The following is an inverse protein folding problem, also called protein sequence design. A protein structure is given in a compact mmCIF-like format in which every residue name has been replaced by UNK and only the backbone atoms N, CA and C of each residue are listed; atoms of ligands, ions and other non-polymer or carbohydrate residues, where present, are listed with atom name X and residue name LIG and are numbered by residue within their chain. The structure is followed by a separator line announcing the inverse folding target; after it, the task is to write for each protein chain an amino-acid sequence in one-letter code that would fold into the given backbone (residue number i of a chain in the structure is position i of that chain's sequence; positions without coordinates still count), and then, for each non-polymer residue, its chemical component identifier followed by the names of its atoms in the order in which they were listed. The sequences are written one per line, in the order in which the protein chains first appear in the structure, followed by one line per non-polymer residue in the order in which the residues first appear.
data_IF_906273499247
#
_entry.id   IF_906273499247
#
_cell.length_a   1.000
_cell.length_b   1.000
_cell.length_c   1.000
_cell.angle_alpha   90.00
_cell.angle_beta   90.00
_cell.angle_gamma   90.00
#
_symmetry.space_group_name_H-M   'P 1'
#
loop_
_entity.id
_entity.type
_entity.pdbx_description
1 polymer ?
#
# COMPACT_ATOMS: atom_id res chain seq x y z
N UNK A 1 22.93 -29.61 24.45
CA UNK A 1 23.27 -29.80 22.74
C UNK A 1 21.28 -30.04 22.34
N UNK A 2 20.97 -28.97 22.12
CA UNK A 2 19.57 -29.19 20.88
C UNK A 2 19.97 -27.97 19.53
N UNK A 3 20.19 -28.58 18.54
CA UNK A 3 20.08 -28.30 17.49
C UNK A 3 18.45 -28.04 16.68
N UNK A 4 18.28 -26.82 16.08
CA UNK A 4 17.12 -26.95 15.32
C UNK A 4 16.90 -25.37 14.51
N UNK A 5 17.19 -24.80 13.94
CA UNK A 5 16.63 -25.51 12.39
C UNK A 5 14.98 -24.40 11.73
N UNK A 6 15.93 -23.92 11.06
CA UNK A 6 15.00 -22.68 10.64
C UNK A 6 13.30 -23.36 10.10
N UNK A 7 12.23 -22.45 10.49
CA UNK A 7 11.06 -22.31 9.96
C UNK A 7 10.41 -20.97 9.57
N UNK A 8 10.59 -19.85 9.11
CA UNK A 8 10.12 -19.07 8.40
C UNK A 8 9.12 -19.04 7.66
N UNK A 9 7.49 -20.21 7.60
CA UNK A 9 6.62 -20.19 6.57
C UNK A 9 5.17 -20.54 7.82
N UNK A 10 5.23 -19.37 7.37
CA UNK A 10 3.24 -19.79 7.22
C UNK A 10 2.38 -18.41 8.06
N UNK A 11 2.52 -17.39 7.01
CA UNK A 11 1.54 -16.65 6.68
C UNK A 11 0.73 -17.04 5.79
N UNK A 12 -0.33 -17.92 6.24
CA UNK A 12 -1.29 -18.63 5.57
C UNK A 12 -1.99 -17.03 4.75
N UNK A 13 -2.12 -17.35 3.64
CA UNK A 13 -2.77 -16.09 2.40
C UNK A 13 -4.49 -17.04 2.59
N UNK A 14 -4.69 -16.78 3.74
CA UNK A 14 -6.08 -17.54 3.87
C UNK A 14 -6.97 -16.57 2.69
N UNK A 15 -7.35 -17.15 1.84
CA UNK A 15 -8.51 -16.82 0.75
C UNK A 15 -9.72 -16.34 1.68
N UNK A 16 -9.70 -15.23 1.69
CA UNK A 16 -11.17 -13.98 2.47
C UNK A 16 -12.27 -14.53 1.19
N UNK A 17 -12.57 -15.34 0.87
CA UNK A 17 -13.78 -15.66 -0.19
C UNK A 17 -15.01 -15.05 1.01
N UNK A 18 -15.17 -13.54 0.86
CA UNK A 18 -16.25 -13.08 1.38
C UNK A 18 -17.64 -13.42 0.50
N UNK A 19 -18.31 -14.48 0.41
CA UNK A 19 -19.56 -14.75 -0.21
C UNK A 19 -20.54 -13.68 1.11
N UNK A 20 -20.66 -12.46 0.22
CA UNK A 20 -21.40 -11.53 1.03
C UNK A 20 -22.48 -11.78 0.44
N UNK A 21 -23.62 -12.46 1.05
CA UNK A 21 -24.91 -12.28 1.14
C UNK A 21 -25.26 -10.78 0.61
N UNK A 22 -25.49 -9.97 -0.77
CA UNK A 22 -26.16 -8.78 -1.19
C UNK A 22 -27.59 -8.86 -0.59
N UNK A 23 -27.48 -8.17 0.98
CA UNK A 23 -28.88 -7.30 2.21
C UNK A 23 -28.39 -6.25 1.20
N UNK A 24 -29.50 -5.80 1.01
CA UNK A 24 -29.87 -4.46 -0.12
C UNK A 24 -28.95 -3.35 0.91
N UNK A 25 -27.83 -3.13 0.99
CA UNK A 25 -27.66 -2.00 1.94
C UNK A 25 -27.87 -0.23 2.02
N UNK A 26 -27.84 -0.14 2.87
CA UNK A 26 -28.40 1.43 3.04
C UNK A 26 -27.51 2.33 2.01
N UNK A 27 -28.34 2.95 0.93
CA UNK A 27 -27.75 3.73 -0.49
C UNK A 27 -26.34 4.79 0.96
N UNK A 28 -25.60 4.81 0.65
CA UNK A 28 -24.16 5.15 1.16
C UNK A 28 -24.46 6.69 0.90
N UNK A 29 -24.73 7.43 1.91
CA UNK A 29 -25.17 8.99 1.93
C UNK A 29 -23.51 9.51 2.12
N UNK A 30 -23.17 10.20 1.37
CA UNK A 30 -22.21 11.11 1.42
C UNK A 30 -22.13 12.05 2.99
N UNK A 31 -23.28 12.51 3.69
CA UNK A 31 -22.71 13.09 4.46
C UNK A 31 -23.28 12.46 5.73
N UNK A 32 -23.62 11.03 5.73
CA UNK A 32 -23.42 10.33 6.93
C UNK A 32 -22.09 9.45 6.67
N UNK A 33 -21.22 9.22 5.24
CA UNK A 33 -20.24 8.93 5.27
C UNK A 33 -19.04 9.83 5.95
N UNK A 34 -18.76 11.01 5.83
CA UNK A 34 -18.30 11.64 6.29
C UNK A 34 -17.34 11.49 7.46
N UNK A 35 -18.27 11.38 8.99
CA UNK A 35 -17.34 11.29 10.25
C UNK A 35 -17.22 9.43 9.86
N UNK A 36 -17.09 8.90 9.79
CA UNK A 36 -16.73 7.24 9.54
C UNK A 36 -15.97 6.89 8.88
N UNK A 37 -15.55 7.61 7.89
CA UNK A 37 -14.22 7.47 6.61
C UNK A 37 -13.19 8.84 6.84
N UNK A 38 -13.45 9.22 7.86
CA UNK A 38 -12.02 10.03 8.25
C UNK A 38 -10.95 8.82 8.39
N UNK A 39 -11.41 7.97 9.81
CA UNK A 39 -9.65 7.45 9.80
C UNK A 39 -8.93 7.26 8.17
N UNK A 40 -9.52 6.56 7.50
CA UNK A 40 -9.38 6.16 6.51
C UNK A 40 -8.71 6.79 5.52
N UNK A 41 -9.17 8.35 5.40
CA UNK A 41 -8.86 9.68 4.93
C UNK A 41 -7.83 10.04 5.03
N UNK A 42 -7.70 10.59 6.66
CA UNK A 42 -6.34 10.27 7.31
C UNK A 42 -5.00 9.32 6.61
N UNK A 43 -5.27 7.87 7.00
CA UNK A 43 -4.77 7.08 6.79
C UNK A 43 -3.99 7.28 5.23
N UNK A 44 -4.98 7.36 4.05
CA UNK A 44 -4.43 7.45 2.81
C UNK A 44 -3.68 9.00 2.51
N UNK A 45 -4.32 10.04 3.31
CA UNK A 45 -3.58 11.24 3.34
C UNK A 45 -1.87 11.38 3.70
N UNK A 46 -1.97 10.21 4.95
CA UNK A 46 -0.65 9.84 5.38
C UNK A 46 0.55 9.01 4.55
N UNK A 47 -0.24 8.03 3.71
CA UNK A 47 0.34 7.47 2.59
C UNK A 47 0.79 8.50 1.50
N UNK A 48 -0.04 8.84 1.15
CA UNK A 48 0.33 9.88 0.10
C UNK A 48 1.80 10.89 0.96
N UNK A 49 1.54 11.42 1.69
CA UNK A 49 2.70 12.39 2.14
C UNK A 49 3.69 11.56 2.04
N UNK A 50 4.09 10.13 2.78
CA UNK A 50 5.78 9.39 2.77
C UNK A 50 5.49 8.75 1.65
N UNK A 51 4.50 8.15 0.06
CA UNK A 51 5.17 8.65 -1.23
C UNK A 51 5.84 9.41 -1.48
N UNK A 52 5.02 10.62 -1.67
CA UNK A 52 6.17 11.64 -1.63
C UNK A 52 8.02 12.05 -1.21
N UNK A 53 7.53 11.73 0.24
CA UNK A 53 9.24 11.35 1.02
C UNK A 53 10.24 10.37 0.66
N UNK A 54 9.38 9.41 0.13
CA UNK A 54 10.06 8.57 -0.70
C UNK A 54 10.27 8.18 -2.06
N UNK A 55 9.61 9.15 -2.65
CA UNK A 55 9.90 9.52 -4.46
C UNK A 55 11.43 10.46 -4.55
N UNK A 56 10.90 11.09 -3.17
CA UNK A 56 12.00 12.21 -3.51
C UNK A 56 13.62 11.56 -3.27
N UNK A 57 13.31 10.50 -2.08
CA UNK A 57 14.26 9.88 -1.71
C UNK A 57 15.13 9.13 -3.29
N UNK A 58 13.92 8.13 -3.93
CA UNK A 58 14.56 7.57 -5.11
C UNK A 58 15.43 8.49 -5.80
N UNK A 59 14.81 9.92 -6.43
CA UNK A 59 15.09 10.77 -7.31
C UNK A 59 16.70 10.82 -7.20
N UNK A 60 16.58 11.43 -5.68
CA UNK A 60 18.07 11.83 -5.31
C UNK A 60 19.17 10.73 -5.47
N UNK A 61 18.47 9.28 -4.82
CA UNK A 61 19.25 7.93 -5.41
C UNK A 61 19.68 8.19 -7.04
N UNK A 62 18.91 7.92 -7.88
CA UNK A 62 19.13 7.74 -9.12
C UNK A 62 19.74 8.72 -9.49
N UNK A 63 19.88 10.15 -9.52
CA UNK A 63 20.50 10.94 -9.61
C UNK A 63 22.69 10.56 -9.14
N UNK A 64 22.69 9.91 -8.38
CA UNK A 64 23.88 9.59 -8.00
C UNK A 64 24.88 8.93 -9.75
N UNK A 65 25.88 9.75 -9.62
CA UNK A 65 26.55 9.33 -11.02
C UNK A 65 27.12 7.93 -10.97
N UNK A 66 27.56 7.29 -9.89
CA UNK A 66 28.72 6.19 -9.26
C UNK A 66 27.55 5.26 -8.47
N UNK A 67 26.79 5.29 -9.21
CA UNK A 67 25.00 4.14 -8.68
C UNK A 67 25.02 2.83 -9.54
N UNK A 68 25.77 1.73 -9.21
CA UNK A 68 25.90 0.33 -9.75
C UNK A 68 24.52 0.23 -10.71
N UNK A 69 24.99 -0.07 -11.71
CA UNK A 69 23.54 -0.65 -12.64
C UNK A 69 22.60 -1.52 -11.83
N UNK A 70 22.76 -2.84 -11.44
CA UNK A 70 21.58 -3.61 -10.59
C UNK A 70 21.39 -2.52 -9.34
N UNK A 71 21.77 -1.65 -8.92
CA UNK A 71 21.06 -1.18 -7.89
C UNK A 71 19.99 -0.29 -8.52
N UNK A 72 20.41 0.95 -9.45
CA UNK A 72 19.89 1.63 -10.35
C UNK A 72 18.30 1.00 -10.98
N UNK A 73 18.81 -0.17 -11.83
CA UNK A 73 17.59 -0.86 -11.52
C UNK A 73 16.68 -0.99 -10.67
N UNK A 74 17.02 -1.58 -9.72
CA UNK A 74 15.87 -1.55 -8.77
C UNK A 74 15.31 -0.26 -8.37
N UNK A 75 15.81 0.31 -8.00
CA UNK A 75 15.70 2.09 -7.42
C UNK A 75 14.82 2.48 -8.51
N UNK A 76 14.91 2.24 -10.12
CA UNK A 76 14.08 2.90 -11.15
C UNK A 76 12.97 1.89 -10.92
N UNK A 77 12.68 0.74 -11.03
CA UNK A 77 11.58 -0.34 -10.59
C UNK A 77 10.88 -0.03 -9.54
N UNK A 78 11.38 0.78 -7.90
CA UNK A 78 10.94 1.18 -6.94
C UNK A 78 10.41 2.91 -7.42
N UNK A 79 10.71 3.57 -8.15
CA UNK A 79 10.31 4.44 -8.96
C UNK A 79 9.24 4.38 -9.55
N UNK A 80 8.83 3.68 -11.10
CA UNK A 80 7.68 3.40 -11.41
C UNK A 80 6.66 2.69 -10.79
N UNK A 81 6.83 2.03 -9.30
CA UNK A 81 5.82 1.47 -8.61
C UNK A 81 4.98 2.29 -7.62
N UNK A 82 6.19 3.43 -7.41
CA UNK A 82 5.97 4.46 -6.59
C UNK A 82 4.91 5.06 -7.05
N UNK A 83 4.78 5.75 -8.26
CA UNK A 83 3.67 6.21 -9.20
C UNK A 83 2.96 5.27 -9.20
N UNK A 84 2.68 4.32 -9.84
CA UNK A 84 1.38 3.68 -9.60
C UNK A 84 0.83 3.72 -8.02
N UNK A 85 1.32 3.26 -7.33
CA UNK A 85 0.70 3.48 -5.82
C UNK A 85 0.24 4.34 -5.61
N UNK A 86 0.71 5.47 -6.09
CA UNK A 86 0.52 6.98 -5.56
C UNK A 86 -1.04 7.30 -7.12
N UNK A 87 -1.00 6.90 -7.65
CA UNK A 87 -2.23 7.09 -8.88
C UNK A 87 -2.99 6.45 -8.15
N UNK A 88 -2.90 4.99 -7.66
CA UNK A 88 -4.02 3.78 -7.05
C UNK A 88 -4.64 4.73 -5.83
N UNK A 89 -4.11 5.19 -4.80
CA UNK A 89 -4.14 5.37 -3.67
C UNK A 89 -4.89 6.81 -4.14
N UNK A 90 -4.76 7.55 -4.71
CA UNK A 90 -5.59 8.97 -5.41
C UNK A 90 -6.45 8.67 -5.91
N UNK A 91 -7.15 7.80 -6.43
CA UNK A 91 -8.19 7.17 -7.24
C UNK A 91 -8.93 6.65 -6.42
N UNK A 92 -8.58 5.61 -5.28
CA UNK A 92 -9.36 5.39 -4.26
C UNK A 92 -9.66 6.14 -2.98
N UNK A 93 -9.27 7.32 -2.85
CA UNK A 93 -9.60 8.71 -2.14
C UNK A 93 -10.63 9.09 -2.83
N UNK A 94 -10.92 9.01 -3.87
CA UNK A 94 -12.12 9.91 -4.97
C UNK A 94 -13.10 8.68 -4.75
N UNK A 95 -12.70 7.67 -5.17
CA UNK A 95 -14.15 6.62 -5.00
C UNK A 95 -14.64 6.12 -3.31
N UNK A 96 -13.67 6.06 -2.84
CA UNK A 96 -13.83 6.22 -1.41
C UNK A 96 -15.14 7.73 -1.01
N UNK A 97 -14.82 9.10 -1.81
CA UNK A 97 -15.64 9.77 -1.51
C UNK A 97 -17.24 9.99 -2.28
N UNK A 98 -17.20 9.18 -3.50
CA UNK A 98 -18.09 8.88 -4.30
C UNK A 98 -19.29 7.37 -3.62
N UNK A 99 -18.57 6.90 -2.61
CA UNK A 99 -19.36 5.85 -1.77
C UNK A 99 -18.75 4.94 -2.89
N UNK A 100 -17.99 4.60 -3.51
CA UNK A 100 -17.75 3.62 -4.78
C UNK A 100 -16.27 2.11 -3.93
N UNK A 101 -17.25 1.76 -3.18
CA UNK A 101 -16.49 1.14 -2.30
C UNK A 101 -15.69 -0.32 -3.28
N UNK A 102 -16.23 -0.15 -4.20
CA UNK A 102 -15.54 -1.66 -4.88
C UNK A 102 -14.66 -1.51 -5.35
N UNK A 103 -14.53 -0.35 -6.24
CA UNK A 103 -13.28 0.31 -6.77
C UNK A 103 -12.68 0.99 -5.69
N UNK A 104 -12.65 1.47 -4.46
CA UNK A 104 -12.01 1.88 -3.75
C UNK A 104 -10.89 0.56 -3.08
N UNK A 105 -11.73 -0.31 -2.58
CA UNK A 105 -10.94 -1.63 -2.33
C UNK A 105 -10.12 -2.00 -3.06
N UNK A 106 -10.14 -2.09 -4.67
CA UNK A 106 -9.51 -2.71 -5.68
C UNK A 106 -8.13 -1.53 -5.71
N UNK A 107 -8.11 -0.28 -5.96
CA UNK A 107 -7.09 0.27 -5.87
C UNK A 107 -6.16 0.62 -4.83
N UNK A 108 -6.91 0.39 -2.96
CA UNK A 108 -5.97 0.32 -2.15
C UNK A 108 -5.01 -1.16 -2.62
N UNK A 109 -5.90 -1.67 -2.76
CA UNK A 109 -5.10 -3.11 -2.91
C UNK A 109 -4.13 -3.05 -3.96
N UNK A 110 -4.03 -2.66 -4.96
CA UNK A 110 -3.40 -2.30 -6.12
C UNK A 110 -1.81 -1.66 -5.37
N UNK A 111 -2.52 -0.20 -4.84
CA UNK A 111 -1.62 0.37 -4.36
C UNK A 111 -0.52 -0.28 -3.14
N UNK A 112 -1.18 -1.07 -2.61
CA UNK A 112 -0.37 -2.42 -1.23
C UNK A 112 0.78 -2.89 -2.27
N UNK A 113 0.28 -3.54 -3.62
CA UNK A 113 1.30 -4.31 -4.39
C UNK A 113 2.10 -3.85 -4.92
N UNK A 114 2.13 -2.77 -5.28
CA UNK A 114 2.92 -2.29 -5.94
C UNK A 114 3.84 -2.08 -5.20
N UNK A 115 3.52 -1.28 -3.95
CA UNK A 115 4.59 -1.00 -2.79
C UNK A 115 5.42 -1.92 -2.45
N UNK A 116 4.52 -3.67 -2.00
CA UNK A 116 5.38 -4.50 -2.27
C UNK A 116 6.10 -5.36 -3.29
N UNK A 117 5.94 -4.97 -4.16
CA UNK A 117 6.65 -4.74 -5.41
C UNK A 117 7.68 -4.21 -5.36
N UNK A 118 8.16 -3.08 -5.14
CA UNK A 118 9.51 -2.55 -4.68
C UNK A 118 10.02 -3.13 -3.28
N UNK A 119 9.38 -3.51 -2.54
CA UNK A 119 10.11 -4.03 -1.01
C UNK A 119 10.70 -5.39 -1.28
N UNK A 120 10.07 -6.36 -2.76
CA UNK A 120 10.54 -7.61 -2.62
C UNK A 120 11.76 -7.44 -3.77
N UNK A 121 11.89 -6.53 -4.80
CA UNK A 121 13.05 -6.28 -5.38
C UNK A 121 14.14 -5.55 -4.35
N UNK A 122 13.54 -4.95 -3.53
CA UNK A 122 14.94 -4.72 -2.56
C UNK A 122 15.64 -5.74 -1.53
N UNK A 123 14.21 -6.62 -1.58
CA UNK A 123 14.69 -7.45 -0.58
C UNK A 123 15.92 -8.00 -0.55
N UNK A 124 16.54 -9.03 -1.66
CA UNK A 124 16.87 -10.01 -1.78
C UNK A 124 18.50 -9.63 -1.66
N UNK A 125 18.89 -8.31 -2.66
CA UNK A 125 20.12 -7.92 -2.58
C UNK A 125 20.68 -6.07 -2.04
N UNK A 126 19.09 -5.82 -1.57
CA UNK A 126 19.59 -3.99 -1.12
C UNK A 126 18.68 -3.76 0.18
N UNK A 127 18.96 -4.65 0.87
CA UNK A 127 18.56 -3.93 2.56
C UNK A 127 19.10 -3.06 3.23
N UNK A 128 20.71 -3.20 2.92
CA UNK A 128 21.13 -2.11 3.62
C UNK A 128 20.94 -0.96 2.91
N UNK A 129 20.49 -0.22 2.64
CA UNK A 129 19.64 0.62 1.70
C UNK A 129 18.90 1.61 2.17
N UNK A 130 19.26 2.47 2.64
CA UNK A 130 18.50 3.86 3.26
C UNK A 130 16.76 3.46 2.92
N UNK A 131 16.49 3.03 1.42
CA UNK A 131 15.32 2.92 0.80
C UNK A 131 14.76 1.87 1.24
N UNK A 132 15.12 1.02 1.61
CA UNK A 132 14.50 -0.48 2.17
C UNK A 132 13.63 -0.13 3.06
N UNK A 133 14.17 0.33 4.12
CA UNK A 133 13.24 0.77 5.44
C UNK A 133 11.83 1.79 5.44
N UNK A 134 12.67 2.89 4.21
CA UNK A 134 11.20 3.47 3.73
C UNK A 134 9.96 2.73 3.13
N UNK A 135 10.31 1.74 2.31
CA UNK A 135 9.56 0.89 1.72
C UNK A 135 8.82 0.49 2.44
N UNK A 136 9.47 -0.25 3.70
CA UNK A 136 8.75 -1.32 4.63
C UNK A 136 8.09 -0.37 5.13
N UNK A 137 8.31 1.04 5.48
CA UNK A 137 7.19 1.81 6.99
C UNK A 137 6.28 2.33 5.50
N UNK A 138 6.09 2.25 4.29
CA UNK A 138 5.36 2.78 3.31
C UNK A 138 4.19 1.91 3.73
N UNK A 139 4.65 0.01 2.77
CA UNK A 139 4.22 -0.81 2.78
C UNK A 139 2.98 -1.16 4.20
N UNK A 140 3.86 -0.71 5.43
CA UNK A 140 2.74 -0.97 6.58
C UNK A 140 1.27 0.00 6.50
N UNK A 141 1.74 1.25 6.02
CA UNK A 141 0.67 2.27 6.41
C UNK A 141 -0.28 2.13 4.78
N UNK A 142 0.31 1.77 3.83
CA UNK A 142 -0.91 1.42 3.01
C UNK A 142 -1.74 0.39 3.70
N UNK A 143 -1.05 -0.54 3.94
CA UNK A 143 -2.14 -1.86 4.62
C UNK A 143 -3.19 -1.25 5.53
N UNK A 144 -2.69 -0.33 6.48
CA UNK A 144 -3.88 0.60 7.54
C UNK A 144 -4.90 1.16 6.76
N UNK A 145 -4.36 1.59 5.59
CA UNK A 145 -5.46 2.51 4.86
C UNK A 145 -6.24 1.56 4.37
N UNK A 146 -5.88 0.53 3.67
CA UNK A 146 -6.58 -1.01 3.23
C UNK A 146 -7.71 -1.47 4.11
N UNK A 147 -7.18 -1.70 5.61
CA UNK A 147 -7.50 -1.90 6.40
C UNK A 147 -9.10 -1.54 7.20
N UNK A 148 -8.48 0.10 6.49
CA UNK A 148 -9.64 0.86 7.02
C UNK A 148 -10.92 1.17 6.76
N UNK A 149 -10.39 1.01 5.07
CA UNK A 149 -11.67 1.07 4.02
C UNK A 149 -12.20 0.21 4.36
N UNK A 150 -11.89 -1.84 4.38
CA UNK A 150 -12.76 -2.38 4.55
C UNK A 150 -13.57 -2.61 5.52
N UNK A 151 -13.12 -1.68 6.90
CA UNK A 151 -13.98 -1.76 8.00
C UNK A 151 -15.19 -0.50 7.86
N UNK A 152 -14.65 0.43 7.33
CA UNK A 152 -15.70 1.40 6.58
C UNK A 152 -17.20 1.25 5.76
N UNK A 153 -16.72 -0.16 4.84
CA UNK A 153 -17.33 -0.63 3.74
C UNK A 153 -18.36 -1.57 4.59
N UNK A 154 -17.81 -2.17 5.55
CA UNK A 154 -18.55 -2.96 6.39
C UNK A 154 -19.75 -2.80 7.24
N UNK A 155 -20.00 -1.57 7.24
CA UNK A 155 -20.94 -0.76 8.00
C UNK A 155 -21.72 -0.33 7.40
N UNK A 156 -22.22 -0.93 6.12
CA UNK A 156 -23.77 -0.14 5.28
C UNK A 156 -24.34 -1.67 4.24
#
# INVERSE_FOLDING_TARGET
MFTSGAAYDKVISTKMVYVGTMSAGRPCNPRRMLPRSQPTRLSTKKASLKYSDTMNKINVMLEAKDLPGEEREAISHCREKYREASSQMASGADHLSSCDFRHTRQEFMDALTAVRSCLDRLHDSFQSLPLYALVEADFAVTGVARDLEALTNSGW
#
